data_IF_713525569288
#
_entry.id   IF_713525569288
#
_cell.length_a   1.000
_cell.length_b   1.000
_cell.length_c   1.000
_cell.angle_alpha   90.00
_cell.angle_beta   90.00
_cell.angle_gamma   90.00
#
_symmetry.space_group_name_H-M   'P 1'
#
loop_
_entity.id
_entity.type
_entity.pdbx_description
1 polymer ?
#
# COMPACT_ATOMS: atom_id res chain seq x y z
N UNK A 1 4.47 -5.18 0.49
CA UNK A 1 5.62 -4.78 1.46
C UNK A 1 4.55 -4.46 2.77
N UNK A 2 5.26 -4.44 3.68
CA UNK A 2 4.69 -3.96 5.04
C UNK A 2 4.33 -5.45 6.01
N UNK A 3 2.98 -5.96 6.23
CA UNK A 3 2.74 -6.96 7.50
C UNK A 3 2.64 -8.13 6.26
N UNK A 4 3.72 -9.24 6.53
CA UNK A 4 3.95 -10.70 5.38
C UNK A 4 2.25 -11.26 5.54
N UNK A 5 2.13 -11.31 4.42
CA UNK A 5 0.99 -12.54 4.14
C UNK A 5 -0.42 -12.03 4.43
N UNK A 6 -0.52 -10.72 5.47
CA UNK A 6 -2.03 -10.18 5.61
C UNK A 6 -2.74 -10.03 4.40
N UNK A 7 -2.66 -10.12 3.53
CA UNK A 7 -3.48 -9.70 2.57
C UNK A 7 -4.05 -11.12 1.90
N UNK A 8 -3.39 -12.39 2.15
CA UNK A 8 -3.50 -13.94 1.98
C UNK A 8 -4.32 -14.11 3.05
N UNK A 9 -3.99 -14.17 4.20
CA UNK A 9 -5.05 -13.80 5.29
C UNK A 9 -6.34 -13.56 5.21
N UNK A 10 -6.18 -12.05 4.99
CA UNK A 10 -7.48 -11.46 4.84
C UNK A 10 -8.08 -11.67 3.48
N UNK A 11 -7.93 -12.15 2.61
CA UNK A 11 -8.46 -13.25 1.26
C UNK A 11 -9.11 -14.48 1.64
N UNK A 12 -8.58 -15.31 2.28
CA UNK A 12 -9.10 -16.40 2.67
C UNK A 12 -9.79 -16.64 4.06
N UNK A 13 -9.64 -15.49 4.85
CA UNK A 13 -10.71 -15.91 6.11
C UNK A 13 -11.75 -14.45 6.12
N UNK A 14 -11.36 -13.30 5.22
CA UNK A 14 -12.51 -12.40 5.46
C UNK A 14 -13.10 -11.91 4.05
N UNK A 15 -12.84 -12.96 2.59
CA UNK A 15 -12.83 -12.32 1.39
C UNK A 15 -13.98 -11.21 0.97
N UNK A 16 -14.95 -11.06 1.95
CA UNK A 16 -16.13 -9.82 1.83
C UNK A 16 -15.46 -8.93 2.29
N UNK A 17 -14.39 -8.39 2.76
CA UNK A 17 -13.53 -7.54 3.44
C UNK A 17 -13.38 -6.58 1.72
N UNK A 18 -12.65 -7.07 1.01
CA UNK A 18 -11.76 -6.88 -0.76
C UNK A 18 -12.81 -6.99 -1.45
N UNK A 19 -13.22 -5.65 -2.15
CA UNK A 19 -13.39 -5.54 -3.42
C UNK A 19 -12.75 -5.20 -4.32
N UNK A 20 -12.72 -5.68 -5.50
CA UNK A 20 -12.63 -5.44 -6.59
C UNK A 20 -12.89 -4.54 -7.80
N UNK A 21 -12.99 -3.49 -8.61
CA UNK A 21 -13.32 -2.45 -9.40
C UNK A 21 -12.29 -1.50 -10.52
N UNK A 22 -12.95 -0.83 -11.03
CA UNK A 22 -12.54 -0.23 -12.10
C UNK A 22 -12.31 1.34 -11.40
N UNK A 23 -10.96 1.98 -11.86
CA UNK A 23 -10.59 3.32 -11.37
C UNK A 23 -11.42 4.66 -11.34
N UNK A 24 -12.74 4.21 -12.44
CA UNK A 24 -13.87 4.79 -12.48
C UNK A 24 -14.58 4.68 -11.24
N UNK A 25 -14.52 4.04 -10.54
CA UNK A 25 -15.46 3.66 -9.57
C UNK A 25 -15.09 4.86 -8.13
N UNK A 26 -13.98 5.38 -8.42
CA UNK A 26 -14.05 6.13 -7.30
C UNK A 26 -13.70 7.52 -7.69
N UNK A 27 -14.60 7.67 -8.93
CA UNK A 27 -15.27 9.13 -9.04
C UNK A 27 -16.00 9.92 -7.90
N UNK A 28 -15.27 11.21 -7.79
CA UNK A 28 -15.64 11.96 -6.76
C UNK A 28 -15.12 11.98 -5.60
N UNK A 29 -14.33 10.76 -5.04
CA UNK A 29 -13.77 10.49 -3.90
C UNK A 29 -12.51 11.26 -3.98
N UNK A 30 -12.09 12.09 -2.42
CA UNK A 30 -10.66 12.47 -2.18
C UNK A 30 -10.05 11.27 -1.73
N UNK A 31 -8.61 10.81 -1.69
CA UNK A 31 -7.94 9.90 -1.46
C UNK A 31 -6.61 10.36 -1.26
N UNK A 32 -6.00 10.00 0.42
CA UNK A 32 -4.98 10.30 0.50
C UNK A 32 -3.60 8.54 0.33
N UNK A 33 -2.78 9.58 -0.45
CA UNK A 33 -2.28 8.93 -1.43
C UNK A 33 -0.53 8.72 -0.38
N UNK A 34 -0.12 7.59 0.18
CA UNK A 34 1.27 7.58 0.58
C UNK A 34 2.43 7.86 -0.82
N UNK A 35 3.04 9.13 -0.58
CA UNK A 35 3.78 9.69 -1.74
C UNK A 35 5.27 8.80 -1.87
N UNK A 36 5.59 8.06 -0.37
CA UNK A 36 7.06 7.53 -0.77
C UNK A 36 6.69 6.16 -1.74
N UNK A 37 5.77 5.51 -1.13
CA UNK A 37 5.43 4.10 -1.69
C UNK A 37 5.17 4.94 -3.36
N UNK A 38 4.69 5.46 -3.43
CA UNK A 38 4.54 5.98 -5.32
C UNK A 38 6.03 6.12 -5.93
N UNK A 39 6.41 7.29 -5.27
CA UNK A 39 7.97 7.66 -6.07
C UNK A 39 8.57 6.30 -6.08
N UNK A 40 8.78 5.64 -5.15
CA UNK A 40 9.15 4.62 -4.87
C UNK A 40 9.00 3.16 -6.27
N UNK A 41 7.88 3.64 -6.31
CA UNK A 41 7.32 2.50 -7.72
C UNK A 41 7.37 2.97 -8.58
N UNK A 42 7.49 4.75 -8.87
CA UNK A 42 7.65 5.29 -9.88
C UNK A 42 9.26 5.25 -10.49
N UNK A 43 9.90 5.32 -9.63
CA UNK A 43 11.37 4.86 -10.14
C UNK A 43 11.92 3.57 -10.33
N UNK A 44 11.32 2.36 -10.33
CA UNK A 44 11.15 1.08 -10.78
C UNK A 44 10.43 0.97 -11.81
N UNK A 45 9.18 1.66 -12.50
CA UNK A 45 8.64 0.98 -13.12
C UNK A 45 8.58 1.96 -14.78
N UNK A 46 8.63 3.27 -14.44
CA UNK A 46 9.26 4.26 -15.41
C UNK A 46 10.60 4.05 -16.12
N UNK A 47 10.52 3.26 -17.16
CA UNK A 47 11.86 2.88 -17.09
C UNK A 47 12.23 3.24 -18.95
N UNK A 48 13.23 3.27 -19.48
CA UNK A 48 13.35 2.86 -21.09
C UNK A 48 14.38 1.69 -21.13
N UNK A 49 14.58 0.81 -21.93
CA UNK A 49 15.88 -0.14 -21.77
C UNK A 49 16.49 -0.33 -20.85
N UNK A 50 15.43 -1.10 -19.72
CA UNK A 50 15.86 -1.01 -18.45
C UNK A 50 16.82 -0.18 -17.44
N UNK A 51 16.85 1.02 -17.84
CA UNK A 51 17.06 2.11 -17.20
C UNK A 51 16.23 3.38 -16.61
N UNK A 52 16.69 4.28 -15.84
CA UNK A 52 15.70 4.99 -15.22
C UNK A 52 15.84 5.99 -16.28
N UNK A 53 14.71 6.85 -16.87
CA UNK A 53 14.74 7.50 -17.29
C UNK A 53 15.35 9.15 -17.03
N UNK A 54 16.38 9.79 -17.79
CA UNK A 54 17.25 10.62 -17.48
C UNK A 54 16.98 11.93 -18.17
N UNK A 55 17.49 12.97 -17.89
CA UNK A 55 17.55 14.35 -18.69
C UNK A 55 18.67 13.98 -19.57
N UNK A 56 19.17 15.09 -20.45
CA UNK A 56 20.31 15.28 -21.13
C UNK A 56 21.43 15.67 -20.20
N UNK A 57 20.97 15.91 -18.94
CA UNK A 57 21.95 16.50 -17.63
C UNK A 57 22.25 15.29 -17.28
N UNK A 58 21.68 13.96 -17.23
CA UNK A 58 21.77 12.65 -17.05
C UNK A 58 21.08 12.39 -15.51
N UNK A 59 19.83 13.16 -14.71
CA UNK A 59 19.15 13.59 -13.81
C UNK A 59 18.15 12.57 -14.00
N UNK A 60 17.60 11.95 -12.73
CA UNK A 60 16.60 10.93 -13.25
C UNK A 60 15.22 11.66 -12.99
N UNK A 61 14.60 11.77 -13.97
CA UNK A 61 13.40 12.32 -14.58
C UNK A 61 12.33 11.00 -14.10
N UNK A 62 12.12 9.60 -14.04
CA UNK A 62 11.41 8.78 -14.26
C UNK A 62 10.27 9.58 -12.88
N UNK A 63 10.69 9.49 -11.31
CA UNK A 63 9.70 9.68 -10.54
C UNK A 63 8.60 11.13 -10.83
N UNK A 64 9.06 12.00 -11.16
CA UNK A 64 8.32 13.17 -12.08
C UNK A 64 7.63 12.75 -13.39
N UNK A 65 7.82 12.06 -13.99
CA UNK A 65 7.15 11.36 -15.00
C UNK A 65 6.13 10.76 -14.85
N UNK A 66 6.16 9.68 -13.72
CA UNK A 66 5.33 8.98 -12.93
C UNK A 66 4.21 9.73 -12.08
N UNK A 67 4.69 10.41 -11.18
CA UNK A 67 3.93 11.45 -10.64
C UNK A 67 2.47 12.27 -11.44
N UNK A 68 3.35 12.77 -12.54
CA UNK A 68 2.53 13.83 -13.49
C UNK A 68 1.13 12.85 -14.02
N UNK A 69 1.87 11.57 -14.65
CA UNK A 69 0.96 11.05 -15.50
C UNK A 69 -0.17 10.41 -14.52
N UNK A 70 0.56 9.68 -13.55
CA UNK A 70 -0.23 9.06 -12.57
C UNK A 70 -1.73 9.90 -12.10
N UNK A 71 -0.92 11.08 -11.42
CA UNK A 71 -1.63 12.34 -11.23
C UNK A 71 -2.89 12.50 -11.86
N UNK A 72 -2.45 12.50 -13.35
CA UNK A 72 -3.36 13.25 -14.56
C UNK A 72 -4.48 12.15 -14.59
N UNK A 73 -3.95 11.04 -15.06
CA UNK A 73 -4.96 9.74 -14.74
C UNK A 73 -5.92 9.63 -13.33
N UNK A 74 -5.88 9.78 -12.30
CA UNK A 74 -6.71 9.90 -11.22
C UNK A 74 -7.32 10.61 -11.39
N UNK A 75 -7.35 11.93 -11.48
CA UNK A 75 -8.15 13.37 -12.10
C UNK A 75 -8.95 13.38 -13.28
N UNK A 76 -8.30 12.67 -14.07
CA UNK A 76 -9.66 12.56 -15.34
C UNK A 76 -10.08 11.76 -15.07
N UNK A 77 -10.18 11.02 -14.19
CA UNK A 77 -11.42 9.84 -13.75
C UNK A 77 -11.63 10.59 -12.21
N UNK A 78 -11.88 11.80 -12.20
CA UNK A 78 -12.60 12.48 -11.08
C UNK A 78 -12.27 12.23 -9.62
N UNK A 79 -10.83 11.72 -9.81
CA UNK A 79 -10.55 11.06 -8.05
C UNK A 79 -9.62 12.53 -7.75
N UNK A 80 -10.21 13.07 -6.51
CA UNK A 80 -9.45 14.35 -5.81
C UNK A 80 -8.00 13.64 -4.86
N UNK A 81 -6.75 13.31 -5.65
CA UNK A 81 -5.39 12.73 -4.73
C UNK A 81 -5.30 14.27 -3.72
N UNK A 82 -4.28 13.27 -2.81
CA UNK A 82 -3.88 14.24 -1.64
C UNK A 82 -2.50 13.46 -1.48
N UNK A 83 -1.40 13.93 -1.45
CA UNK A 83 -0.33 13.01 -1.61
C UNK A 83 0.12 13.75 0.28
N UNK A 84 0.92 12.58 0.72
CA UNK A 84 1.11 12.33 2.08
C UNK A 84 2.45 12.13 1.99
N UNK A 85 3.50 12.83 2.39
CA UNK A 85 5.01 12.59 2.61
C UNK A 85 5.54 11.73 3.88
N UNK A 86 6.27 10.86 3.93
CA UNK A 86 6.96 10.57 5.34
C UNK A 86 7.81 12.09 5.84
N UNK A 87 8.03 12.18 6.76
CA UNK A 87 8.68 12.56 7.98
C UNK A 87 10.08 11.72 8.30
N UNK A 88 10.44 11.95 9.72
CA UNK A 88 10.76 11.15 10.35
C UNK A 88 10.97 9.89 10.50
N UNK A 89 11.33 9.02 10.27
CA UNK A 89 11.03 7.85 10.82
C UNK A 89 11.22 7.09 12.21
N UNK A 90 10.52 6.32 13.11
CA UNK A 90 10.04 6.49 14.66
C UNK A 90 11.84 5.30 14.86
N UNK A 91 11.49 5.39 15.91
CA UNK A 91 12.80 5.23 16.66
C UNK A 91 13.19 3.19 16.39
N UNK A 92 12.01 2.42 16.59
CA UNK A 92 11.78 1.14 16.44
C UNK A 92 12.03 1.27 14.82
N UNK A 93 11.82 1.78 13.85
CA UNK A 93 12.05 0.92 12.52
C UNK A 93 13.52 1.06 12.07
N UNK A 94 14.81 1.37 12.75
CA UNK A 94 16.07 1.56 12.57
C UNK A 94 16.30 -0.16 12.12
N UNK A 95 15.78 -0.60 12.48
CA UNK A 95 16.50 -2.13 12.71
C UNK A 95 16.01 -2.65 10.85
N UNK A 96 14.10 -2.50 10.33
CA UNK A 96 14.31 -2.40 9.22
C UNK A 96 15.23 -1.63 7.91
N UNK A 97 15.29 -0.46 8.86
CA UNK A 97 16.18 0.59 7.58
C UNK A 97 17.04 0.04 7.47
N UNK A 98 18.38 -0.56 8.43
CA UNK A 98 19.90 -0.73 8.69
C UNK A 98 19.67 -2.38 7.66
N UNK A 99 18.42 -3.25 7.68
CA UNK A 99 18.20 -4.48 6.60
C UNK A 99 18.09 -4.07 5.25
N UNK A 100 17.15 -2.86 5.37
CA UNK A 100 16.94 -2.41 3.96
C UNK A 100 18.15 -1.56 3.19
N UNK A 101 19.16 -1.34 4.04
CA UNK A 101 20.39 -0.59 3.47
C UNK A 101 21.50 -1.35 2.98
N UNK A 102 21.67 -2.62 4.15
CA UNK A 102 22.21 -3.44 3.65
C UNK A 102 21.62 -4.48 2.44
N UNK A 103 20.73 -4.71 2.51
CA UNK A 103 20.32 -5.57 0.95
C UNK A 103 20.33 -4.85 0.12
N UNK A 104 20.29 -3.47 -0.45
CA UNK A 104 20.68 -2.33 -0.92
C UNK A 104 22.22 -2.35 -2.01
N UNK A 105 23.17 -2.29 -0.39
CA UNK A 105 24.65 -2.74 -0.86
C UNK A 105 24.81 -3.98 -1.67
N UNK A 106 24.47 -5.03 -0.64
CA UNK A 106 24.58 -5.92 -1.74
C UNK A 106 24.23 -6.28 -2.65
N UNK A 107 22.41 -5.86 -3.56
CA UNK A 107 21.95 -5.40 -5.07
C UNK A 107 23.17 -4.25 -5.40
N UNK A 108 23.84 -3.82 -5.09
CA UNK A 108 24.45 -2.57 -5.90
C UNK A 108 25.65 -3.72 -6.42
N UNK A 109 26.43 -4.32 -5.02
CA UNK A 109 27.55 -5.16 -5.21
C UNK A 109 27.33 -6.09 -6.76
N UNK A 110 26.09 -6.62 -6.44
CA UNK A 110 25.40 -8.24 -7.80
C UNK A 110 25.21 -7.08 -8.88
N UNK A 111 25.03 -5.85 -8.82
CA UNK A 111 24.59 -5.04 -10.02
C UNK A 111 26.06 -4.69 -10.88
N UNK A 112 26.81 -4.37 -10.15
CA UNK A 112 27.91 -4.19 -10.96
C UNK A 112 28.71 -5.51 -11.39
N UNK A 113 28.96 -6.56 -11.08
CA UNK A 113 29.00 -8.05 -11.11
C UNK A 113 28.39 -8.18 -12.51
N UNK A 114 26.84 -8.44 -12.44
CA UNK A 114 26.29 -8.42 -13.92
C UNK A 114 26.41 -8.01 -14.74
N UNK A 115 27.30 -6.42 -14.46
CA UNK A 115 27.45 -5.63 -15.54
C UNK A 115 28.22 -6.25 -16.45
N UNK A 116 29.25 -6.87 -15.93
CA UNK A 116 30.58 -7.03 -16.53
C UNK A 116 30.43 -8.56 -16.75
N UNK A 117 29.39 -9.53 -16.42
CA UNK A 117 29.63 -10.90 -16.23
C UNK A 117 27.96 -11.93 -16.79
N UNK A 118 26.90 -10.54 -16.90
CA UNK A 118 25.85 -11.23 -16.20
C UNK A 118 25.02 -10.90 -17.62
N UNK A 119 23.92 -11.12 -17.49
CA UNK A 119 22.58 -11.50 -18.45
C UNK A 119 22.05 -9.47 -18.38
N UNK A 120 21.60 -9.09 -19.46
CA UNK A 120 20.78 -8.02 -19.72
C UNK A 120 19.37 -8.14 -18.55
N UNK A 121 19.30 -9.19 -18.21
CA UNK A 121 17.94 -9.61 -17.43
C UNK A 121 18.55 -9.38 -15.80
N UNK A 122 19.32 -9.80 -15.91
CA UNK A 122 20.37 -9.59 -14.17
C UNK A 122 20.23 -8.09 -14.08
N UNK A 123 21.19 -7.77 -15.06
CA UNK A 123 21.25 -5.98 -14.86
C UNK A 123 20.06 -5.18 -14.19
N UNK A 124 19.26 -5.81 -15.37
CA UNK A 124 18.14 -5.21 -15.14
C UNK A 124 17.36 -5.69 -13.77
N UNK A 125 17.59 -6.81 -13.32
CA UNK A 125 17.02 -7.23 -12.09
C UNK A 125 17.80 -6.54 -10.65
N UNK A 126 18.71 -6.19 -10.58
CA UNK A 126 19.50 -5.84 -10.14
C UNK A 126 19.52 -4.08 -9.70
N UNK A 127 19.32 -3.57 -11.27
CA UNK A 127 19.16 -2.09 -11.17
C UNK A 127 18.03 -1.68 -10.24
N UNK A 128 16.94 -2.81 -10.22
CA UNK A 128 15.95 -2.29 -9.56
C UNK A 128 15.42 -2.60 -8.55
N UNK A 129 16.85 -2.95 -7.67
CA UNK A 129 16.98 -2.84 -6.53
C UNK A 129 17.93 -2.39 -6.01
N UNK A 130 18.63 -1.36 -6.67
CA UNK A 130 19.67 -0.67 -5.84
C UNK A 130 18.73 0.95 -6.48
N UNK A 131 17.07 1.11 -6.44
CA UNK A 131 16.43 2.25 -6.20
C UNK A 131 16.31 2.70 -5.12
N UNK A 132 16.74 4.08 -5.00
CA UNK A 132 16.46 4.88 -3.76
C UNK A 132 15.54 6.10 -3.71
N UNK A 133 15.05 6.64 -2.83
CA UNK A 133 14.11 7.82 -3.05
C UNK A 133 14.82 8.33 -1.85
N UNK A 134 15.50 9.74 -2.83
CA UNK A 134 16.06 10.58 -1.87
C UNK A 134 15.26 11.74 -1.60
N UNK A 135 15.66 12.60 -0.53
CA UNK A 135 15.69 13.60 -0.11
C UNK A 135 15.22 14.90 -1.50
N UNK A 136 16.13 14.67 -2.46
CA UNK A 136 15.62 15.61 -3.54
C UNK A 136 14.75 15.40 -4.67
N UNK A 137 14.29 14.04 -4.60
CA UNK A 137 13.15 13.88 -5.48
C UNK A 137 12.11 13.93 -4.34
N UNK A 138 11.80 13.85 -3.44
CA UNK A 138 10.48 14.17 -2.27
C UNK A 138 10.42 15.65 -2.61
N UNK A 139 10.95 16.80 -2.76
CA UNK A 139 11.28 17.94 -2.77
C UNK A 139 10.65 18.32 -4.40
N UNK A 140 11.28 17.61 -5.49
CA UNK A 140 11.31 17.51 -6.87
C UNK A 140 9.71 17.83 -6.78
N UNK A 141 9.15 16.25 -6.22
CA UNK A 141 7.59 16.17 -6.09
C UNK A 141 6.74 17.06 -5.85
N UNK A 142 7.30 17.72 -4.60
CA UNK A 142 6.40 18.66 -3.51
C UNK A 142 6.10 19.97 -4.47
N UNK A 143 7.39 20.06 -5.49
CA UNK A 143 7.15 21.43 -5.99
C UNK A 143 6.20 20.80 -7.45
N UNK A 144 6.30 19.97 -8.01
CA UNK A 144 5.54 19.47 -9.14
C UNK A 144 3.91 19.48 -8.88
N UNK A 145 3.68 18.49 -7.75
CA UNK A 145 2.78 18.77 -7.20
C UNK A 145 1.57 20.38 -6.71
N UNK A 146 2.53 21.19 -6.18
CA UNK A 146 2.08 22.58 -6.00
C UNK A 146 1.50 23.37 -7.34
N UNK A 147 2.78 23.21 -8.63
CA UNK A 147 2.82 23.87 -9.90
C UNK A 147 1.44 22.74 -10.29
N UNK A 148 0.94 21.64 -9.83
CA UNK A 148 0.33 20.72 -10.57
C UNK A 148 -1.76 21.02 -9.73
N UNK A 149 -1.64 21.93 -8.71
CA UNK A 149 -2.91 22.57 -7.80
C UNK A 149 -3.03 21.75 -6.81
N UNK A 150 -2.34 20.36 -7.09
CA UNK A 150 -2.28 19.32 -5.65
C UNK A 150 -1.92 19.46 -4.85
N UNK A 151 -2.87 19.00 -3.42
CA UNK A 151 -2.65 19.75 -2.44
C UNK A 151 -1.27 18.22 -1.95
N UNK A 152 -0.24 18.73 -0.93
CA UNK A 152 0.36 17.66 0.05
C UNK A 152 0.44 17.93 1.18
N UNK A 153 0.88 16.73 2.20
CA UNK A 153 1.15 16.87 3.38
C UNK A 153 2.27 16.48 3.95
N UNK A 154 3.00 17.05 4.91
CA UNK A 154 4.11 16.29 5.48
C UNK A 154 4.04 15.85 6.74
N UNK A 155 3.99 14.78 6.57
CA UNK A 155 3.83 13.54 8.14
C UNK A 155 4.59 14.08 8.96
N UNK A 156 5.06 14.18 10.12
CA UNK A 156 5.84 13.86 11.17
C UNK A 156 6.27 12.72 11.16
N UNK A 157 6.07 11.36 11.07
CA UNK A 157 6.35 10.46 11.10
C UNK A 157 6.24 9.65 9.57
N UNK A 158 5.09 8.35 9.71
CA UNK A 158 4.97 7.81 8.69
C UNK A 158 4.15 8.14 8.16
N UNK A 159 3.40 7.96 6.66
CA UNK A 159 2.50 8.61 5.31
C UNK A 159 1.61 7.88 5.42
N UNK A 160 1.56 6.51 5.90
CA UNK A 160 0.29 5.49 6.11
C UNK A 160 -0.38 6.13 7.09
N UNK A 161 0.50 6.62 8.92
CA UNK A 161 -0.55 6.66 9.75
C UNK A 161 -1.30 8.30 9.82
N UNK A 162 -0.62 8.83 8.75
CA UNK A 162 -1.32 10.85 8.68
C UNK A 162 -2.39 10.37 7.21
N UNK A 163 -2.35 8.75 6.78
CA UNK A 163 -3.21 9.17 5.92
C UNK A 163 -4.46 8.62 6.86
N UNK A 164 -4.08 7.50 7.43
CA UNK A 164 -5.32 7.09 8.20
C UNK A 164 -5.94 7.48 9.21
N UNK A 165 -5.30 8.39 9.94
CA UNK A 165 -6.27 9.59 10.33
C UNK A 165 -6.71 10.80 9.66
N UNK A 166 -6.71 10.73 8.49
CA UNK A 166 -7.17 11.46 7.83
C UNK A 166 -8.50 10.79 6.94
N UNK A 167 -8.49 10.19 6.91
CA UNK A 167 -9.48 8.57 6.49
C UNK A 167 -10.47 8.68 7.47
N UNK A 168 -10.34 8.44 8.68
CA UNK A 168 -10.73 8.07 10.30
C UNK A 168 -11.52 9.72 10.24
N UNK A 169 -11.14 10.77 9.98
CA UNK A 169 -12.01 11.87 9.76
C UNK A 169 -12.61 12.27 9.00
N UNK A 170 -12.97 11.56 8.28
CA UNK A 170 -13.79 11.46 6.98
C UNK A 170 -13.01 12.69 5.94
N UNK A 171 -11.73 13.55 6.27
CA UNK A 171 -11.28 14.06 5.24
C UNK A 171 -11.01 13.84 3.54
N UNK A 172 -10.97 12.57 3.92
CA UNK A 172 -10.22 12.00 2.28
C UNK A 172 -11.58 10.45 2.57
N UNK A 173 -11.93 9.79 1.33
CA UNK A 173 -12.29 8.62 1.58
C UNK A 173 -11.67 7.22 2.38
N UNK A 174 -10.92 7.54 1.65
CA UNK A 174 -9.46 6.39 1.88
C UNK A 174 -8.18 6.62 1.86
N UNK A 175 -7.22 5.51 2.11
CA UNK A 175 -5.93 6.17 2.13
C UNK A 175 -5.40 5.05 0.64
N UNK A 176 -4.32 5.18 0.09
CA UNK A 176 -4.04 4.74 -0.84
C UNK A 176 -2.31 4.06 -0.83
N UNK A 177 -2.25 3.01 -0.59
CA UNK A 177 -1.13 2.49 -0.80
C UNK A 177 -0.67 1.37 -0.82
N UNK A 178 0.81 0.55 -1.54
CA UNK A 178 0.67 -0.86 -1.69
C UNK A 178 0.45 -1.72 -0.56
N UNK A 179 1.02 -0.92 0.73
CA UNK A 179 1.48 -1.47 2.08
C UNK A 179 0.26 -1.82 2.87
N UNK A 180 0.59 -2.86 3.35
CA UNK A 180 -0.76 -3.14 3.70
C UNK A 180 -0.76 -3.13 5.78
N UNK A 181 0.68 -2.19 5.96
CA UNK A 181 0.38 -1.52 7.38
C UNK A 181 -0.75 -0.66 7.55
N UNK A 182 -0.80 0.21 6.37
CA UNK A 182 -1.79 1.21 6.77
C UNK A 182 -3.06 0.88 7.21
N UNK A 183 -3.59 -0.40 7.25
CA UNK A 183 -4.75 -1.00 7.93
C UNK A 183 -4.58 -1.11 9.65
N UNK A 184 -3.19 -1.11 10.07
CA UNK A 184 -3.04 -1.03 11.30
C UNK A 184 -2.67 -0.02 12.17
N UNK A 185 -3.22 1.12 11.01
CA UNK A 185 -3.17 2.29 11.76
C UNK A 185 -4.46 2.48 11.87
N UNK A 186 -5.77 1.75 11.35
CA UNK A 186 -6.88 1.96 11.82
C UNK A 186 -7.53 2.84 10.48
N UNK A 187 -7.27 2.55 9.27
CA UNK A 187 -7.77 2.88 8.08
C UNK A 187 -8.94 2.51 7.79
N UNK A 188 -10.12 3.28 7.93
CA UNK A 188 -11.57 2.45 7.30
C UNK A 188 -11.45 1.97 6.05
N UNK A 189 -10.81 2.41 5.34
CA UNK A 189 -10.45 1.77 3.46
C UNK A 189 -8.93 1.79 3.35
N UNK A 190 -8.82 1.04 2.63
CA UNK A 190 -7.18 1.35 1.80
C UNK A 190 -7.58 0.85 -0.18
N UNK A 191 -7.02 1.79 -0.54
CA UNK A 191 -6.96 1.37 -2.28
C UNK A 191 -5.40 0.84 -2.38
N UNK A 192 -5.53 -0.41 -3.23
CA UNK A 192 -4.53 -0.71 -3.81
C UNK A 192 -4.48 -0.37 -5.09
N UNK A 193 -3.49 -0.48 -5.58
CA UNK A 193 -3.13 -0.33 -7.06
C UNK A 193 -3.79 1.02 -7.90
N UNK A 194 -4.14 1.58 -7.39
CA UNK A 194 -4.52 3.00 -7.66
C UNK A 194 -3.44 3.83 -8.43
N UNK A 195 -2.01 3.63 -8.18
CA UNK A 195 -1.23 4.54 -8.60
C UNK A 195 -0.20 3.62 -9.90
N UNK A 196 -0.89 2.39 -10.90
CA UNK A 196 -0.57 1.15 -11.35
C UNK A 196 -0.48 1.81 -12.51
N UNK A 197 0.07 1.93 -13.58
CA UNK A 197 -0.14 1.98 -14.98
C UNK A 197 -1.59 0.74 -15.41
N UNK A 198 -2.13 2.14 -16.37
CA UNK A 198 -3.07 0.85 -17.27
C UNK A 198 -2.71 -0.02 -17.92
N UNK A 199 -1.08 -0.52 -18.29
CA UNK A 199 -1.04 -1.84 -18.67
C UNK A 199 -0.54 -2.60 -18.17
N UNK A 200 -0.48 -2.29 -17.13
CA UNK A 200 -0.75 -3.62 -15.76
C UNK A 200 -2.40 -4.78 -15.71
N UNK A 201 -3.20 -3.85 -16.14
CA UNK A 201 -4.76 -3.79 -16.08
C UNK A 201 -5.22 -4.55 -14.78
N UNK A 202 -4.57 -4.04 -13.99
CA UNK A 202 -4.91 -4.62 -12.73
C UNK A 202 -5.98 -3.85 -12.20
N UNK A 203 -7.14 -4.85 -11.72
CA UNK A 203 -8.31 -3.99 -11.04
C UNK A 203 -7.80 -3.12 -9.22
N UNK A 204 -8.43 -2.16 -9.11
CA UNK A 204 -8.31 -1.78 -8.19
C UNK A 204 -8.91 -2.02 -7.05
N UNK A 205 -8.48 -2.72 -5.74
CA UNK A 205 -8.59 -2.90 -4.73
C UNK A 205 -8.94 -2.28 -3.95
N UNK A 206 -10.49 -2.34 -3.04
CA UNK A 206 -10.24 -1.77 -2.17
C UNK A 206 -10.80 -2.61 -1.09
N UNK A 207 -10.05 -2.39 0.18
CA UNK A 207 -10.04 -3.10 1.67
C UNK A 207 -10.96 -2.47 2.58
N UNK A 208 -12.01 -3.27 3.11
CA UNK A 208 -12.55 -2.64 4.30
C UNK A 208 -12.02 -3.01 5.37
N UNK A 209 -11.64 -2.36 6.56
CA UNK A 209 -11.18 -2.66 7.83
C UNK A 209 -12.35 -3.70 8.86
N UNK A 210 -13.39 -2.71 8.82
CA UNK A 210 -14.51 -3.65 9.59
C UNK A 210 -14.69 -4.68 9.23
N UNK A 211 -14.83 -4.90 7.74
CA UNK A 211 -15.08 -5.98 7.44
C UNK A 211 -13.88 -7.28 7.07
N UNK A 212 -13.01 -7.02 7.34
CA UNK A 212 -11.63 -7.92 8.00
C UNK A 212 -11.72 -8.20 8.91
N UNK A 213 -12.43 -7.37 9.88
CA UNK A 213 -12.07 -7.43 11.47
C UNK A 213 -13.25 -8.56 11.68
N UNK A 214 -14.60 -8.09 11.56
CA UNK A 214 -15.73 -8.88 11.23
C UNK A 214 -15.51 -10.53 10.85
N UNK A 215 -14.35 -10.82 9.43
CA UNK A 215 -14.20 -11.80 9.17
C UNK A 215 -13.41 -12.61 9.65
N UNK A 216 -12.29 -11.93 10.53
CA UNK A 216 -11.06 -12.60 11.03
C UNK A 216 -11.76 -12.77 12.39
N UNK A 217 -12.82 -12.65 12.88
CA UNK A 217 -13.58 -12.54 14.34
C UNK A 217 -12.72 -11.81 15.13
N UNK A 218 -11.97 -10.86 15.14
CA UNK A 218 -11.32 -9.77 15.85
C UNK A 218 -11.48 -8.52 15.92
N UNK A 219 -11.33 -8.06 17.43
CA UNK A 219 -11.17 -6.60 17.93
C UNK A 219 -9.64 -5.93 17.11
N UNK A 220 -9.54 -4.64 17.29
CA UNK A 220 -8.81 -4.05 16.10
C UNK A 220 -7.54 -4.30 17.40
N UNK A 221 -7.30 -4.39 18.34
CA UNK A 221 -6.08 -5.05 19.09
C UNK A 221 -5.17 -6.25 18.74
N UNK A 222 -6.61 -7.13 18.40
CA UNK A 222 -5.87 -8.31 18.51
C UNK A 222 -6.05 -8.45 16.93
N UNK A 223 -6.03 -7.54 16.18
CA UNK A 223 -5.49 -7.55 14.55
C UNK A 223 -3.76 -6.58 14.73
N UNK A 224 -3.90 -5.75 15.42
CA UNK A 224 -2.62 -5.49 15.77
C UNK A 224 -1.19 -6.35 15.92
N UNK A 225 -1.73 -6.96 17.53
CA UNK A 225 -1.20 -8.16 17.64
C UNK A 225 -1.27 -9.34 16.65
N UNK A 226 -1.74 -9.59 15.78
CA UNK A 226 -1.68 -10.50 14.68
C UNK A 226 -0.70 -9.97 13.77
N UNK A 227 -0.62 -9.03 13.33
CA UNK A 227 0.46 -8.23 12.46
C UNK A 227 1.39 -7.75 12.72
N UNK A 228 1.71 -7.83 14.47
CA UNK A 228 2.89 -8.30 14.95
C UNK A 228 3.61 -9.43 14.60
N UNK A 229 2.93 -10.60 15.09
CA UNK A 229 2.87 -11.74 14.99
C UNK A 229 3.78 -12.00 13.62
N UNK A 230 3.30 -11.71 12.44
CA UNK A 230 3.69 -11.79 11.22
C UNK A 230 4.42 -11.20 10.53
N UNK A 231 5.12 -10.08 11.62
CA UNK A 231 6.21 -9.50 11.14
C UNK A 231 5.78 -7.71 10.44
N UNK A 232 6.13 -6.93 11.26
CA UNK A 232 6.06 -5.70 10.94
C UNK A 232 7.46 -4.91 10.28
N UNK A 233 6.90 -3.19 9.97
CA UNK A 233 8.54 -2.69 10.08
C UNK A 233 9.07 -2.57 11.43
N UNK A 234 8.10 -2.47 12.49
CA UNK A 234 8.85 -2.45 13.85
C UNK A 234 9.99 -3.52 14.13
N UNK A 235 9.07 -4.86 14.14
CA UNK A 235 9.47 -5.58 14.56
C UNK A 235 9.62 -7.33 13.79
N UNK A 236 10.71 -8.20 13.53
CA UNK A 236 10.98 -8.90 12.76
C UNK A 236 9.78 -10.12 13.16
N UNK A 237 9.35 -11.31 12.42
CA UNK A 237 7.96 -12.18 12.64
C UNK A 237 9.18 -13.12 13.69
N UNK A 238 8.57 -14.18 14.44
CA UNK A 238 8.87 -15.17 15.38
C UNK A 238 9.23 -16.43 14.25
N UNK A 239 10.35 -16.66 14.61
CA UNK A 239 10.82 -17.72 13.52
C UNK A 239 9.47 -19.12 14.16
N UNK A 240 9.00 -19.79 13.27
CA UNK A 240 8.29 -20.91 13.34
C UNK A 240 7.02 -20.54 13.00
N UNK A 241 6.29 -19.17 13.01
CA UNK A 241 5.13 -18.67 13.34
C UNK A 241 4.49 -18.26 11.48
N UNK A 242 3.88 -18.96 10.94
CA UNK A 242 3.29 -18.64 9.89
C UNK A 242 1.87 -18.16 10.01
N UNK A 243 1.13 -17.56 9.08
CA UNK A 243 -0.12 -16.82 8.71
C UNK A 243 -1.27 -17.83 9.68
N UNK A 244 -1.32 -18.85 9.43
CA UNK A 244 -1.90 -19.82 9.91
C UNK A 244 -2.33 -20.29 11.27
N UNK A 245 -0.92 -20.11 12.01
CA UNK A 245 -0.29 -19.95 13.40
C UNK A 245 -1.05 -19.09 14.28
N UNK A 246 -0.28 -17.71 13.49
CA UNK A 246 -0.16 -16.47 13.98
C UNK A 246 -1.96 -16.28 14.35
N UNK A 247 -2.37 -16.30 13.31
CA UNK A 247 -3.93 -16.36 13.18
C UNK A 247 -4.87 -17.16 14.52
N UNK A 248 -4.25 -18.47 14.89
CA UNK A 248 -4.57 -19.48 15.90
C UNK A 248 -4.72 -18.90 16.71
N UNK A 249 -3.22 -18.58 17.56
CA UNK A 249 -2.71 -18.40 18.52
C UNK A 249 -3.12 -16.79 18.69
N UNK A 250 -3.52 -16.04 18.24
CA UNK A 250 -4.38 -14.73 18.66
C UNK A 250 -5.97 -15.23 19.16
N UNK A 251 -6.45 -15.78 18.37
CA UNK A 251 -8.03 -15.96 18.56
C UNK A 251 -8.05 -17.12 19.79
N UNK A 252 -7.08 -18.30 20.06
CA UNK A 252 -7.46 -19.29 21.63
C UNK A 252 -6.79 -18.30 22.43
N UNK A 253 -6.07 -17.46 22.27
CA UNK A 253 -4.90 -16.40 23.65
C UNK A 253 -5.83 -14.85 23.45
N UNK A 254 -6.44 -14.67 22.65
CA UNK A 254 -7.16 -13.24 22.77
C UNK A 254 -5.95 -12.05 22.64
N UNK A 255 -5.04 -11.90 23.03
CA UNK A 255 -3.82 -10.99 23.51
C UNK A 255 -2.63 -11.83 23.34
N UNK A 256 -1.37 -10.80 23.00
CA UNK A 256 0.22 -11.05 22.32
C UNK A 256 0.50 -11.39 23.79
N UNK A 257 0.32 -11.08 25.13
CA UNK A 257 0.80 -11.30 26.18
C UNK A 257 0.92 -12.87 26.77
N UNK A 258 -0.45 -13.13 26.22
CA UNK A 258 -0.70 -14.87 26.68
C UNK A 258 -0.34 -16.00 25.59
N UNK A 259 -0.17 -15.03 24.56
CA UNK A 259 0.58 -15.62 23.33
C UNK A 259 2.05 -15.87 23.77
N UNK A 260 2.75 -15.12 24.03
CA UNK A 260 3.97 -14.94 24.88
C UNK A 260 4.42 -16.15 25.89
N UNK A 261 3.39 -15.78 26.64
CA UNK A 261 3.49 -16.97 27.90
C UNK A 261 3.32 -18.31 27.30
N UNK A 262 2.49 -18.24 26.38
CA UNK A 262 1.97 -19.78 25.45
C UNK A 262 3.33 -20.42 25.07
N UNK A 263 4.19 -19.89 24.15
CA UNK A 263 5.08 -19.60 23.32
C UNK A 263 6.23 -20.10 24.44
N UNK A 264 6.59 -19.09 25.31
CA UNK A 264 7.47 -19.91 26.62
C UNK A 264 7.37 -20.67 27.37
N UNK A 265 6.58 -21.51 27.51
CA UNK A 265 6.08 -22.38 28.04
C UNK A 265 6.24 -24.00 26.84
N UNK A 266 6.74 -23.19 25.97
CA UNK A 266 6.37 -24.39 24.45
C UNK A 266 7.48 -24.35 23.89
N UNK A 267 8.71 -24.97 23.76
CA UNK A 267 10.23 -25.11 23.22
C UNK A 267 10.14 -25.09 21.56
N UNK A 268 9.04 -25.15 21.28
CA UNK A 268 8.52 -25.03 19.42
C UNK A 268 9.04 -23.60 18.97
N UNK A 269 8.87 -22.48 19.99
CA UNK A 269 9.31 -21.40 19.71
C UNK A 269 10.43 -20.55 20.14
N UNK A 270 11.14 -20.47 19.73
CA UNK A 270 12.17 -19.25 20.39
C UNK A 270 11.33 -17.59 20.31
N UNK A 271 11.52 -17.24 21.19
CA UNK A 271 11.16 -15.62 21.16
C UNK A 271 12.52 -15.33 20.94
N UNK A 272 12.75 -14.31 20.36
CA UNK A 272 13.90 -13.20 20.77
C UNK A 272 14.30 -12.28 22.17
N UNK A 273 14.97 -12.44 22.98
CA UNK A 273 15.48 -11.44 24.57
C UNK A 273 14.75 -10.31 24.39
N UNK A 274 15.10 -9.46 23.18
CA UNK A 274 14.92 -8.02 23.11
C UNK A 274 13.55 -8.06 21.66
N UNK A 275 12.61 -8.45 22.16
CA UNK A 275 11.26 -8.24 21.36
C UNK A 275 9.95 -7.18 21.57
N UNK A 276 10.00 -5.87 21.39
CA UNK A 276 9.47 -5.46 22.45
C UNK A 276 7.86 -4.34 21.61
N UNK A 277 7.14 -6.12 21.50
CA UNK A 277 5.77 -6.02 21.16
C UNK A 277 5.13 -5.14 21.39
N UNK A 278 5.14 -4.56 22.78
CA UNK A 278 4.49 -3.30 23.27
C UNK A 278 4.87 -2.06 22.98
N UNK A 279 5.52 -2.09 22.43
CA UNK A 279 6.11 -0.34 21.94
C UNK A 279 6.14 -0.70 20.43
N UNK A 280 6.19 -1.89 19.46
CA UNK A 280 5.44 -2.01 18.18
C UNK A 280 3.98 -1.49 18.50
N UNK A 281 3.43 -2.03 19.49
CA UNK A 281 1.61 -1.98 19.17
C UNK A 281 1.53 -0.24 19.76
N UNK A 282 1.53 0.29 20.54
CA UNK A 282 2.09 1.15 20.92
C UNK A 282 1.82 2.37 19.83
N UNK A 283 3.24 2.19 19.16
CA UNK A 283 3.13 2.84 17.43
C UNK A 283 1.86 2.79 16.77
N UNK A 284 1.69 1.56 16.36
CA UNK A 284 0.41 2.13 15.67
C UNK A 284 -1.52 2.18 16.62
N UNK A 285 -1.35 1.93 17.92
CA UNK A 285 -2.15 2.79 18.52
C UNK A 285 -2.30 4.26 18.53
N UNK A 286 -1.02 4.96 19.07
CA UNK A 286 -1.12 5.97 18.83
C UNK A 286 0.48 6.87 17.92
N UNK A 287 0.31 6.58 16.96
CA UNK A 287 1.40 6.98 15.86
C UNK A 287 1.22 8.77 16.09
N UNK A 288 2.41 9.18 15.89
CA UNK A 288 2.63 10.42 15.81
C UNK A 288 2.50 11.08 14.50
N UNK A 289 1.22 11.87 14.59
CA UNK A 289 0.81 12.10 13.48
C UNK A 289 0.38 13.85 13.76
N UNK A 290 0.12 14.48 12.36
CA UNK A 290 -0.59 15.69 12.85
C UNK A 290 -2.33 15.19 12.87
N UNK A 291 -3.15 15.85 13.76
CA UNK A 291 -4.40 16.12 14.27
C UNK A 291 -4.99 16.41 13.17
N UNK A 292 -6.33 15.90 12.54
CA UNK A 292 -6.87 15.76 11.46
C UNK A 292 -7.36 17.66 11.27
N UNK A 293 -7.82 18.16 12.30
CA UNK A 293 -8.39 19.77 12.57
C UNK A 293 -6.98 20.42 12.55
N UNK A 294 -5.60 20.03 12.62
CA UNK A 294 -4.29 20.94 12.17
C UNK A 294 -4.74 21.48 10.85
N UNK A 295 -4.29 23.02 11.04
CA UNK A 295 -4.32 23.76 9.89
C UNK A 295 -3.63 23.34 8.58
N UNK A 296 -2.70 22.42 8.62
CA UNK A 296 -1.81 21.56 7.68
C UNK A 296 -2.50 20.76 6.99
N UNK A 297 -3.95 19.86 7.55
CA UNK A 297 -4.82 19.09 7.26
C UNK A 297 -6.33 19.83 6.57
N UNK A 298 -6.14 21.20 6.12
CA UNK A 298 -6.71 22.16 5.61
C UNK A 298 -6.67 22.26 4.53
N UNK A 299 -6.58 21.17 3.63
CA UNK A 299 -5.94 21.04 2.43
C UNK A 299 -6.63 21.37 1.32
N UNK A 300 -6.90 22.17 0.28
CA UNK A 300 -7.18 22.83 -0.91
C UNK A 300 -6.80 22.25 -2.08
N UNK A 301 -7.58 22.02 -2.93
CA UNK A 301 -7.34 21.79 -4.77
C UNK A 301 -7.31 22.71 -5.64
N UNK A 302 -6.28 23.17 -6.11
CA UNK A 302 -5.96 24.84 -6.92
C UNK A 302 -6.36 24.61 -8.68
N UNK A 303 -6.12 25.79 -8.80
CA UNK A 303 -5.94 25.79 -10.31
C UNK A 303 -4.56 25.49 -10.24
N UNK A 304 -3.98 24.90 -12.07
CA UNK A 304 -2.78 24.45 -11.98
C UNK A 304 -2.30 25.49 -12.84
N UNK A 305 -0.95 25.78 -12.38
CA UNK A 305 0.21 27.03 -12.61
C UNK A 305 0.56 26.35 -13.83
N UNK A 306 -0.56 26.97 -15.20
CA UNK A 306 0.43 26.23 -16.38
C UNK A 306 2.07 26.28 -16.54
N UNK A 307 2.40 28.20 -16.56
CA UNK A 307 3.34 28.49 -17.09
C UNK A 307 4.70 28.42 -16.15
N UNK A 308 4.18 27.87 -15.12
CA UNK A 308 5.27 27.31 -13.83
C UNK A 308 5.66 25.65 -14.85
N UNK A 309 4.31 24.98 -14.48
CA UNK A 309 4.61 23.46 -15.26
C UNK A 309 5.65 23.68 -16.45
N UNK A 310 5.77 24.48 -17.44
CA UNK A 310 6.37 25.02 -18.42
C UNK A 310 7.45 25.34 -18.11
N UNK A 311 7.92 26.07 -17.46
CA UNK A 311 9.30 26.39 -16.91
C UNK A 311 9.58 25.10 -15.73
N UNK A 312 9.22 23.97 -15.17
CA UNK A 312 10.01 23.31 -14.31
C UNK A 312 9.92 22.24 -15.40
N UNK A 313 9.01 21.94 -16.40
CA UNK A 313 9.12 20.37 -16.56
C UNK A 313 9.12 20.51 -18.15
N UNK A 314 9.35 21.41 -18.64
CA UNK A 314 10.25 21.30 -20.17
C UNK A 314 11.48 22.11 -20.15
N UNK A 315 11.76 24.03 -19.48
CA UNK A 315 12.71 24.16 -19.53
C UNK A 315 14.40 23.73 -18.66
N UNK A 316 13.08 23.22 -17.35
CA UNK A 316 14.88 22.53 -16.42
C UNK A 316 14.49 20.88 -16.85
N UNK A 317 13.81 20.33 -16.69
CA UNK A 317 13.66 18.79 -17.00
C UNK A 317 13.49 17.85 -18.18
N UNK A 318 13.16 19.33 -18.89
CA UNK A 318 12.94 18.66 -20.58
C UNK A 318 12.05 17.65 -21.36
N UNK A 319 11.10 17.81 -20.68
CA UNK A 319 9.73 16.97 -21.23
C UNK A 319 9.27 18.12 -22.53
N UNK A 320 8.64 17.01 -23.02
CA UNK A 320 7.43 17.90 -24.28
C UNK A 320 6.71 18.54 -23.78
N UNK A 321 6.56 19.97 -24.32
CA UNK A 321 6.00 20.84 -24.29
C UNK A 321 4.30 21.08 -24.65
N UNK A 322 3.88 19.72 -25.49
CA UNK A 322 2.42 19.90 -25.83
C UNK A 322 2.40 18.64 -24.77
N UNK A 323 2.89 17.75 -24.46
CA UNK A 323 2.36 16.53 -23.48
C UNK A 323 1.94 17.52 -21.79
N UNK A 324 3.01 18.77 -21.72
CA UNK A 324 2.48 19.44 -20.51
C UNK A 324 1.57 20.37 -20.28
N UNK A 325 1.30 20.83 -21.32
CA UNK A 325 0.29 21.86 -21.66
C UNK A 325 -1.08 21.20 -21.43
N UNK A 326 -0.93 20.14 -22.78
CA UNK A 326 -1.89 19.11 -22.54
C UNK A 326 -2.63 18.57 -21.46
N UNK A 327 -2.01 18.46 -20.73
CA UNK A 327 -1.48 17.61 -18.68
C UNK A 327 -2.49 18.89 -18.53
N UNK A 328 -1.61 20.17 -18.24
CA UNK A 328 -2.09 21.33 -17.67
C UNK A 328 -4.24 21.92 -17.95
N UNK A 329 -3.58 21.72 -18.95
CA UNK A 329 -5.39 22.18 -19.67
C UNK A 329 -6.31 20.70 -19.00
N UNK A 330 -6.20 19.66 -18.98
CA UNK A 330 -6.93 18.51 -18.35
C UNK A 330 -7.04 18.76 -16.74
N UNK A 331 -6.09 19.03 -16.32
CA UNK A 331 -6.09 19.84 -14.58
C UNK A 331 -7.41 20.80 -14.68
N UNK A 332 -7.09 22.00 -15.13
CA UNK A 332 -7.54 22.80 -15.36
C UNK A 332 -9.44 22.56 -15.79
N UNK A 333 -9.63 21.80 -16.23
CA UNK A 333 -11.18 21.51 -16.82
C UNK A 333 -11.42 20.49 -15.58
N UNK A 334 -11.08 19.68 -15.35
CA UNK A 334 -11.16 19.13 -14.42
C UNK A 334 -11.76 19.39 -12.52
N UNK A 335 -10.73 20.59 -12.80
CA UNK A 335 -11.14 21.47 -11.83
C UNK A 335 -12.48 22.43 -11.08
N UNK A 336 -12.53 22.89 -12.70
CA UNK A 336 -13.77 23.46 -13.07
C UNK A 336 -15.28 22.65 -13.02
N UNK A 337 -14.81 21.76 -13.62
CA UNK A 337 -15.91 20.58 -13.29
C UNK A 337 -17.19 20.54 -11.73
N UNK A 338 -18.06 20.70 -11.79
CA UNK A 338 -18.90 20.25 -10.60
C UNK A 338 -19.11 18.95 -10.90
N UNK A 339 -18.21 18.22 -9.73
CA UNK A 339 -18.87 16.89 -9.40
C UNK A 339 -19.98 16.90 -8.85
N UNK A 340 -20.94 15.39 -9.36
CA UNK A 340 -21.95 14.96 -9.31
C UNK A 340 -21.87 14.66 -7.93
N UNK A 341 -22.41 14.93 -6.56
CA UNK A 341 -22.55 14.15 -5.38
C UNK A 341 -23.25 13.08 -5.79
N UNK A 342 -22.31 12.19 -4.76
CA UNK A 342 -22.33 10.68 -4.81
C UNK A 342 -23.59 10.39 -4.18
N UNK A 343 -24.52 9.68 -3.88
CA UNK A 343 -25.57 8.82 -3.04
C UNK A 343 -25.28 8.43 -2.35
N UNK A 344 -23.91 7.71 -2.00
CA UNK A 344 -23.50 7.05 -0.46
C UNK A 344 -23.78 8.53 0.26
N UNK A 345 -23.56 9.80 -0.04
CA UNK A 345 -23.34 10.90 0.94
C UNK A 345 -25.01 11.18 1.35
N UNK A 346 -25.78 10.67 0.67
CA UNK A 346 -27.10 11.36 0.79
C UNK A 346 -28.42 9.93 1.35
N UNK A 347 -27.85 8.13 1.75
CA UNK A 347 -27.97 7.15 2.15
C UNK A 347 -27.00 6.63 3.59
N UNK A 348 -27.77 6.77 4.28
CA UNK A 348 -26.28 5.71 5.44
C UNK A 348 -26.85 4.39 5.31
N UNK A 349 -26.01 3.52 5.50
CA UNK A 349 -26.22 1.66 5.16
C UNK A 349 -27.26 1.66 6.82
N UNK A 350 -27.88 0.97 6.43
CA UNK A 350 -29.09 0.55 7.33
C UNK A 350 -27.82 -0.57 8.29
N UNK A 351 -27.83 -0.45 9.48
CA UNK A 351 -26.81 -2.21 10.08
C UNK A 351 -27.45 -2.65 10.09
N UNK A 352 -26.94 -4.05 9.52
CA UNK A 352 -27.61 -5.48 9.41
C UNK A 352 -28.09 -6.00 11.02
N UNK A 353 -28.69 -6.60 11.37
CA UNK A 353 -29.28 -7.13 12.68
C UNK A 353 -28.42 -7.82 13.11
N UNK A 354 -28.00 -8.43 14.24
CA UNK A 354 -27.45 -9.87 14.57
C UNK A 354 -27.88 -10.95 13.87
N UNK A 355 -28.95 -11.26 13.46
CA UNK A 355 -29.33 -12.42 12.66
C UNK A 355 -28.91 -12.35 11.16
N UNK A 356 -28.99 -11.10 10.77
CA UNK A 356 -28.54 -11.72 9.33
C UNK A 356 -27.12 -11.23 9.42
N UNK A 357 -26.69 -10.81 10.46
CA UNK A 357 -24.69 -10.95 10.45
C UNK A 357 -24.45 -12.37 10.48
N UNK A 358 -25.14 -12.84 11.55
CA UNK A 358 -25.25 -14.45 11.85
C UNK A 358 -25.38 -15.38 10.19
N UNK A 359 -26.48 -14.86 9.83
CA UNK A 359 -26.79 -15.60 8.28
C UNK A 359 -25.53 -15.72 7.25
N UNK A 360 -25.16 -14.16 7.24
CA UNK A 360 -24.02 -13.81 6.69
C UNK A 360 -22.74 -14.65 6.65
N UNK A 361 -22.53 -14.90 8.02
CA UNK A 361 -21.47 -15.53 8.32
C UNK A 361 -21.62 -17.40 8.14
N UNK A 362 -22.71 -18.24 8.46
CA UNK A 362 -22.98 -19.08 8.09
C UNK A 362 -22.66 -19.27 6.35
N UNK A 363 -23.60 -18.49 5.34
CA UNK A 363 -23.19 -18.29 4.52
C UNK A 363 -21.49 -18.43 3.72
N UNK A 364 -21.05 -17.47 4.32
CA UNK A 364 -19.59 -17.90 4.08
C UNK A 364 -18.36 -18.55 4.58
N UNK A 365 -18.98 -19.48 5.14
CA UNK A 365 -18.49 -20.85 6.05
C UNK A 365 -18.49 -21.65 5.05
N UNK A 366 -19.82 -21.69 4.77
CA UNK A 366 -20.40 -22.46 3.80
C UNK A 366 -19.40 -22.75 2.25
N UNK A 367 -19.45 -21.31 1.67
CA UNK A 367 -18.87 -21.03 0.85
C UNK A 367 -17.17 -21.27 0.76
N UNK A 368 -16.77 -21.10 1.85
CA UNK A 368 -15.18 -21.24 2.06
C UNK A 368 -15.05 -23.05 2.37
N UNK A 369 -16.12 -23.92 2.95
CA UNK A 369 -15.91 -25.27 2.63
C UNK A 369 -15.70 -25.85 1.89
N UNK A 370 -16.75 -25.32 0.79
CA UNK A 370 -17.26 -25.75 -0.86
C UNK A 370 -15.68 -25.94 -1.45
N UNK A 371 -15.29 -24.44 -1.80
CA UNK A 371 -14.29 -23.79 -1.84
C UNK A 371 -12.88 -24.92 -1.63
N UNK A 372 -12.79 -24.87 0.41
CA UNK A 372 -11.78 -25.90 0.18
C UNK A 372 -12.04 -27.71 -0.21
N UNK A 373 -13.14 -27.87 -0.12
CA UNK A 373 -13.03 -29.01 -0.91
C UNK A 373 -12.84 -29.44 -2.05
N UNK A 374 -13.31 -28.44 -3.27
CA UNK A 374 -13.26 -28.09 -4.72
C UNK A 374 -11.55 -27.97 -4.75
N UNK A 375 -10.28 -27.53 -3.93
CA UNK A 375 -9.31 -27.57 -4.04
C UNK A 375 -8.60 -28.71 -3.91
N UNK A 376 -9.17 -29.68 -2.34
CA UNK A 376 -8.83 -30.61 -2.21
C UNK A 376 -9.01 -32.21 -3.47
N UNK A 377 -10.10 -31.92 -4.02
CA UNK A 377 -10.69 -32.83 -5.37
C UNK A 377 -9.56 -32.74 -6.23
N UNK A 378 -9.27 -30.99 -6.88
CA UNK A 378 -8.89 -30.68 -7.85
C UNK A 378 -7.48 -31.26 -7.76
N UNK A 379 -6.78 -31.33 -6.46
CA UNK A 379 -5.54 -31.91 -5.97
C UNK A 379 -5.24 -33.27 -5.86
N UNK A 380 -6.34 -33.92 -5.87
CA UNK A 380 -6.07 -35.49 -6.14
C UNK A 380 -6.71 -36.02 -7.40
N UNK A 381 -7.11 -35.12 -8.42
CA UNK A 381 -6.90 -35.54 -9.68
C UNK A 381 -6.31 -34.90 -10.45
N UNK A 382 -5.19 -34.14 -9.99
CA UNK A 382 -4.34 -33.87 -10.72
C UNK A 382 -3.00 -34.71 -10.07
N UNK A 383 -2.87 -35.17 -8.82
CA UNK A 383 -1.91 -36.63 -8.67
C UNK A 383 -2.44 -38.18 -8.96
N UNK A 384 -3.60 -38.11 -9.44
CA UNK A 384 -4.02 -39.29 -10.09
C UNK A 384 -3.49 -39.33 -11.81
N UNK A 385 -3.75 -38.20 -12.11
CA UNK A 385 -3.41 -37.52 -13.91
C UNK A 385 -1.94 -37.85 -13.87
N UNK A 386 -1.08 -37.30 -12.88
CA UNK A 386 0.18 -37.20 -12.87
C UNK A 386 1.04 -39.01 -12.78
N UNK A 387 0.25 -39.80 -11.98
CA UNK A 387 0.40 -41.30 -11.98
C UNK A 387 -0.04 -41.91 -13.05
N UNK A 388 -0.85 -41.38 -13.41
CA UNK A 388 -1.44 -42.30 -14.72
C UNK A 388 -0.05 -42.02 -16.34
N UNK A 389 0.37 -40.75 -16.00
CA UNK A 389 1.08 -40.52 -16.55
C UNK A 389 2.77 -40.59 -16.63
N UNK A 390 2.98 -41.08 -15.34
CA UNK A 390 4.36 -42.31 -14.98
C UNK A 390 4.19 -43.98 -15.21
N UNK A 391 3.05 -44.50 -15.63
CA UNK A 391 2.60 -45.64 -15.41
C UNK A 391 2.32 -46.74 -16.78
N UNK A 392 2.83 -45.55 -18.01
CA UNK A 392 2.68 -45.93 -19.31
C UNK A 392 3.94 -45.70 -19.89
N UNK A 393 5.29 -46.10 -19.75
CA UNK A 393 6.39 -45.97 -20.73
C UNK A 393 6.84 -47.08 -20.11
#
# INVERSE_FOLDING_TARGET
>A
MGIKHLYQLISENAPEAIKTGEIKNQFGRKVAIDASMSIYSFLIAVRSDGQQLMNESGETTSHLMGLFYRTLRMVDNGIKPLYVFDGAPPKLKSGELAKRFQRKTEAHAAHEEAKETGTAEDVEKFSRRTVRVTREHNEECRRLLKLMGIPYIVAPTEAEAQCAVLARAGKVYAAASEDMDTLTFNTPILLRHLTFSEQRKEPIQEIHLDRALEGLDMEREQFIDLCILLGCDYLDPIKGIGPSTALKLIREHGTLEKVVEHMEKNSKFTIPDDWPYADARLLFLEPDVLAADHPDCDVKWEAPDEEGLVKYLVEEKHFSEDRVRSGAAKLKKNMKTAQQSRLEGFFKPIEKTAEEKASLKRKAEEKAADKKKKQKQDAKDKKAAKTKAKGGA
#
